data_IF_106346964898
#
_entry.id   IF_106346964898
#
_cell.length_a   1.000
_cell.length_b   1.000
_cell.length_c   1.000
_cell.angle_alpha   90.00
_cell.angle_beta   90.00
_cell.angle_gamma   90.00
#
_symmetry.space_group_name_H-M   'P 1'
#
loop_
_entity.id
_entity.type
_entity.pdbx_description
1 polymer ?
#
# COMPACT_ATOMS: atom_id res chain seq x y z
N UNK A 1 7.90 -13.86 16.09
CA UNK A 1 7.19 -12.80 16.62
C UNK A 1 6.47 -12.95 17.85
N UNK A 2 5.28 -14.13 18.03
CA UNK A 2 4.22 -13.91 18.98
C UNK A 2 5.58 -14.69 20.07
N UNK A 3 6.36 -15.44 20.11
CA UNK A 3 7.22 -16.00 20.92
C UNK A 3 8.21 -14.63 21.47
N UNK A 4 8.74 -13.10 21.21
CA UNK A 4 9.11 -12.35 21.65
C UNK A 4 8.12 -11.19 22.99
N UNK A 5 6.82 -11.75 22.11
CA UNK A 5 6.10 -11.03 23.02
C UNK A 5 5.56 -11.83 24.02
N UNK A 6 5.28 -13.11 24.32
CA UNK A 6 5.27 -13.69 25.55
C UNK A 6 6.76 -13.69 26.54
N UNK A 7 7.61 -14.04 26.00
CA UNK A 7 9.09 -14.11 26.47
C UNK A 7 8.81 -12.38 27.44
N UNK A 8 8.52 -11.17 26.87
CA UNK A 8 8.33 -9.68 27.38
C UNK A 8 7.50 -10.00 28.26
N UNK A 9 6.54 -10.40 28.35
CA UNK A 9 5.09 -10.67 29.17
C UNK A 9 6.03 -11.65 30.50
N UNK A 10 6.36 -12.84 30.34
CA UNK A 10 7.09 -13.64 31.47
C UNK A 10 8.00 -12.73 32.40
N UNK A 11 8.88 -11.36 31.84
CA UNK A 11 9.39 -10.05 32.67
C UNK A 11 8.83 -9.00 33.05
N UNK A 12 7.36 -9.18 32.70
CA UNK A 12 6.50 -7.99 33.01
C UNK A 12 6.66 -6.52 32.32
N UNK A 13 7.64 -6.82 31.10
CA UNK A 13 7.87 -5.59 30.27
C UNK A 13 6.60 -5.35 29.34
N UNK A 14 6.25 -4.57 29.14
CA UNK A 14 4.98 -4.23 28.04
C UNK A 14 5.60 -4.09 26.45
N UNK A 15 4.69 -4.94 25.77
CA UNK A 15 5.14 -5.02 24.07
C UNK A 15 4.03 -3.90 23.42
N UNK A 16 4.35 -3.21 22.52
CA UNK A 16 4.24 -2.52 21.73
C UNK A 16 4.06 -2.91 20.20
N UNK A 17 3.20 -2.83 19.59
CA UNK A 17 3.53 -3.73 18.00
C UNK A 17 3.41 -2.36 17.62
N UNK A 18 4.44 -2.13 16.74
CA UNK A 18 4.60 -1.06 15.36
C UNK A 18 4.12 -2.10 14.21
N UNK A 19 2.65 -1.31 13.51
CA UNK A 19 2.20 -1.74 12.37
C UNK A 19 2.11 -0.63 11.07
N UNK A 20 3.27 -1.11 9.85
CA UNK A 20 3.53 -0.47 9.16
C UNK A 20 2.86 -0.30 8.05
N UNK A 21 1.34 -1.08 7.83
CA UNK A 21 0.28 -0.49 7.15
C UNK A 21 -0.41 -0.23 7.22
N UNK A 22 -1.59 0.74 6.35
CA UNK A 22 -3.18 1.61 7.01
C UNK A 22 -3.80 0.51 7.95
N UNK A 23 -4.13 1.37 8.68
CA UNK A 23 -5.51 1.09 9.38
C UNK A 23 -6.69 0.09 9.01
N UNK A 24 -6.96 0.43 8.19
CA UNK A 24 -7.77 -0.25 7.04
C UNK A 24 -7.49 -1.49 7.10
N UNK A 25 -6.07 -2.17 6.91
CA UNK A 25 -5.79 -3.31 6.43
C UNK A 25 -5.57 -3.93 7.98
N UNK A 26 -5.15 -3.29 8.84
CA UNK A 26 -5.41 -3.95 10.88
C UNK A 26 -6.65 -4.17 10.48
N UNK A 27 -7.83 -3.29 10.63
CA UNK A 27 -9.06 -3.98 11.09
C UNK A 27 -9.36 -4.87 10.17
N UNK A 28 -9.14 -5.18 8.91
CA UNK A 28 -9.53 -6.49 8.20
C UNK A 28 -8.99 -7.26 8.92
N UNK A 29 -7.63 -7.68 9.18
CA UNK A 29 -6.86 -8.46 9.89
C UNK A 29 -7.59 -9.40 10.95
N UNK A 30 -8.03 -8.31 11.82
CA UNK A 30 -8.58 -8.31 13.38
C UNK A 30 -10.07 -9.16 12.93
N UNK A 31 -10.69 -8.21 12.58
CA UNK A 31 -12.39 -8.75 11.55
C UNK A 31 -11.83 -10.00 11.29
N UNK A 32 -10.87 -11.26 10.72
CA UNK A 32 -10.70 -12.11 10.19
C UNK A 32 -10.76 -13.13 11.01
N UNK A 33 -10.28 -12.73 12.01
CA UNK A 33 -10.22 -13.57 13.52
C UNK A 33 -11.80 -13.93 13.84
N UNK A 34 -12.45 -13.43 13.63
CA UNK A 34 -13.76 -14.12 14.24
C UNK A 34 -14.43 -14.69 13.23
N UNK A 35 -13.84 -14.14 11.88
CA UNK A 35 -14.69 -15.48 11.15
C UNK A 35 -14.62 -16.55 10.98
N UNK A 36 -15.15 -17.38 11.35
CA UNK A 36 -15.38 -18.62 11.20
C UNK A 36 -15.70 -19.07 9.88
N UNK A 37 -16.05 -18.12 9.67
CA UNK A 37 -16.91 -17.71 7.69
C UNK A 37 -15.71 -17.92 7.22
N UNK A 38 -14.48 -18.15 7.30
CA UNK A 38 -14.04 -18.65 6.08
C UNK A 38 -14.61 -20.12 5.17
N UNK A 39 -15.29 -20.80 5.97
CA UNK A 39 -16.02 -21.44 5.49
C UNK A 39 -17.26 -21.28 4.14
N UNK A 40 -17.77 -19.89 4.75
CA UNK A 40 -18.41 -19.31 3.90
C UNK A 40 -17.84 -18.67 2.35
N UNK A 41 -16.53 -18.10 2.41
CA UNK A 41 -16.42 -17.71 1.00
C UNK A 41 -15.99 -18.67 0.34
N UNK A 42 -15.92 -20.08 0.42
CA UNK A 42 -15.88 -21.06 -0.57
C UNK A 42 -16.50 -21.24 -1.67
N UNK A 43 -17.85 -20.74 -0.77
CA UNK A 43 -19.09 -20.33 -2.00
C UNK A 43 -19.44 -19.33 -2.67
N UNK A 44 -18.61 -18.27 -2.58
CA UNK A 44 -18.74 -16.29 -3.23
C UNK A 44 -17.76 -16.63 -4.15
N UNK A 45 -17.56 -17.85 -5.08
CA UNK A 45 -17.44 -17.19 -6.61
C UNK A 45 -18.03 -16.51 -7.04
N UNK A 46 -18.67 -15.64 -7.37
CA UNK A 46 -19.30 -14.76 -7.57
C UNK A 46 -20.10 -13.37 -7.79
N UNK A 47 -20.25 -12.47 -7.96
CA UNK A 47 -20.26 -10.91 -7.83
C UNK A 47 -20.53 -10.25 -6.32
N UNK A 48 -21.05 -11.24 -5.44
CA UNK A 48 -21.08 -10.90 -3.80
C UNK A 48 -20.02 -9.60 -3.79
N UNK A 49 -20.47 -8.31 -3.32
CA UNK A 49 -19.29 -8.09 -2.61
C UNK A 49 -19.41 -7.71 -1.08
N UNK A 50 -18.17 -7.79 -0.58
CA UNK A 50 -17.86 -8.14 0.72
C UNK A 50 -17.68 -7.02 1.29
N UNK A 51 -18.73 -6.43 3.02
CA UNK A 51 -18.34 -5.56 3.70
C UNK A 51 -17.85 -5.75 4.91
N UNK A 52 -16.45 -4.99 5.49
CA UNK A 52 -15.91 -5.18 6.48
C UNK A 52 -16.15 -3.30 6.99
N UNK A 53 -15.98 -3.85 8.11
CA UNK A 53 -16.56 -2.46 9.33
C UNK A 53 -15.09 -1.48 9.10
N UNK A 54 -13.81 -1.66 8.97
CA UNK A 54 -13.30 -1.07 8.51
C UNK A 54 -12.86 -0.14 6.86
N UNK A 55 -14.03 -0.79 6.27
CA UNK A 55 -13.84 0.20 4.73
C UNK A 55 -15.03 0.13 4.90
N UNK A 56 -14.72 1.57 4.12
CA UNK A 56 -16.09 2.62 3.76
C UNK A 56 -16.83 1.92 2.63
N UNK A 57 -16.45 0.95 1.29
CA UNK A 57 -17.26 0.65 0.95
C UNK A 57 -17.06 -0.85 0.92
N UNK A 58 -17.80 -1.98 0.41
CA UNK A 58 -18.20 -3.01 -0.35
C UNK A 58 -16.83 -3.45 -1.35
N UNK A 59 -16.42 -4.62 -1.03
CA UNK A 59 -15.18 -4.56 -2.00
C UNK A 59 -15.24 -6.40 -2.10
N UNK A 60 -15.28 -6.66 -3.51
CA UNK A 60 -15.53 -7.69 -4.28
C UNK A 60 -14.02 -8.60 -3.80
N UNK A 61 -14.59 -10.06 -3.57
CA UNK A 61 -13.79 -11.05 -2.89
C UNK A 61 -12.54 -10.63 -3.79
N UNK A 62 -11.78 -10.80 -5.33
CA UNK A 62 -10.92 -10.83 -6.18
C UNK A 62 -9.75 -10.28 -5.64
N UNK A 63 -9.69 -8.99 -5.15
CA UNK A 63 -9.08 -7.98 -4.92
C UNK A 63 -8.87 -7.92 -3.09
N UNK A 64 -9.44 -9.25 -2.55
CA UNK A 64 -8.20 -9.71 -1.15
C UNK A 64 -6.92 -10.02 -1.18
N UNK A 65 -6.15 -9.65 -0.33
CA UNK A 65 -5.17 -9.94 -0.16
C UNK A 65 -4.58 -11.66 -0.25
N UNK A 66 -3.89 -11.83 -1.14
CA UNK A 66 -3.48 -13.01 -1.44
C UNK A 66 -3.70 -14.30 0.23
N UNK A 67 -2.71 -13.69 0.93
CA UNK A 67 -2.56 -14.03 2.38
C UNK A 67 -4.05 -14.39 2.82
N UNK A 68 -5.04 -13.77 2.73
CA UNK A 68 -6.46 -14.05 2.82
C UNK A 68 -7.00 -14.91 2.32
N UNK A 69 -6.85 -15.41 1.01
CA UNK A 69 -7.34 -16.12 0.20
C UNK A 69 -6.70 -17.78 0.06
N UNK A 70 -5.34 -17.62 0.47
CA UNK A 70 -4.31 -19.10 0.47
C UNK A 70 -4.85 -19.47 1.96
N UNK A 71 -5.60 -20.45 1.52
CA UNK A 71 -5.85 -20.84 3.77
C UNK A 71 -5.24 -21.95 3.66
N UNK A 72 -4.70 -22.45 2.47
CA UNK A 72 -3.76 -23.93 3.04
C UNK A 72 -2.60 -23.62 3.43
N UNK A 73 -1.74 -22.27 3.22
CA UNK A 73 -0.62 -21.94 3.42
C UNK A 73 -0.61 -20.55 3.87
N UNK A 74 -1.38 -19.67 4.35
CA UNK A 74 -0.70 -18.78 5.04
C UNK A 74 -2.13 -17.40 5.67
N UNK A 75 -3.32 -18.48 5.77
CA UNK A 75 -4.71 -17.72 6.14
C UNK A 75 -4.55 -17.74 7.63
N UNK A 76 -3.77 -19.41 8.25
CA UNK A 76 -3.53 -19.98 9.32
C UNK A 76 -2.33 -19.29 10.08
N UNK A 77 -1.73 -18.81 9.96
CA UNK A 77 -0.43 -18.17 10.21
C UNK A 77 -0.65 -16.58 10.07
N UNK A 78 -1.37 -16.15 9.48
CA UNK A 78 -2.09 -15.05 9.32
C UNK A 78 -2.92 -14.08 10.40
N UNK A 79 -3.74 -15.43 10.91
CA UNK A 79 -4.96 -15.43 11.97
C UNK A 79 -3.98 -15.47 13.52
N UNK A 80 -2.91 -16.51 13.41
CA UNK A 80 -2.28 -16.61 14.52
C UNK A 80 -0.93 -15.33 14.94
N UNK A 81 -0.95 -14.39 14.31
CA UNK A 81 -0.47 -13.51 13.94
C UNK A 81 -0.88 -12.30 14.43
N UNK A 82 -2.13 -12.35 14.14
CA UNK A 82 -3.11 -10.84 14.30
C UNK A 82 -3.72 -11.21 15.61
N UNK A 83 -3.57 -12.72 16.34
CA UNK A 83 -4.05 -12.76 17.30
C UNK A 83 -3.43 -11.86 18.74
N UNK A 84 -1.52 -12.52 18.07
CA UNK A 84 -0.94 -11.80 19.07
C UNK A 84 -0.92 -10.67 19.01
N UNK A 85 -1.26 -9.87 18.10
CA UNK A 85 -1.43 -8.51 18.64
C UNK A 85 -2.51 -8.12 19.82
N UNK A 86 -3.15 -8.72 19.96
CA UNK A 86 -4.10 -8.67 21.04
C UNK A 86 -3.67 -8.24 22.60
N UNK A 87 -2.45 -9.74 22.36
CA UNK A 87 -1.37 -9.20 23.84
C UNK A 87 -0.49 -7.94 24.26
N UNK A 88 -0.32 -6.99 22.87
CA UNK A 88 0.09 -5.73 22.66
C UNK A 88 -0.49 -5.33 23.49
N UNK A 89 0.39 -4.04 24.76
CA UNK A 89 -0.60 -3.08 25.82
C UNK A 89 -0.78 -2.06 24.31
N UNK A 90 -0.46 -1.74 23.49
CA UNK A 90 -1.10 -0.73 22.27
C UNK A 90 -0.39 -1.07 20.99
N UNK A 91 -0.85 -0.40 20.23
CA UNK A 91 -0.47 -0.87 18.34
C UNK A 91 -0.11 0.83 17.95
N UNK A 92 1.05 0.97 17.59
CA UNK A 92 2.04 2.34 17.18
C UNK A 92 1.39 1.69 15.61
N UNK A 93 1.05 2.87 14.41
CA UNK A 93 0.62 2.75 13.53
C UNK A 93 1.02 3.42 12.55
N UNK A 94 1.55 3.58 11.63
CA UNK A 94 1.84 4.72 10.39
C UNK A 94 0.82 4.85 9.31
N UNK A 95 -0.82 5.38 9.95
CA UNK A 95 -1.92 5.93 9.56
C UNK A 95 -1.74 7.68 9.68
N UNK A 96 -2.23 7.98 8.65
CA UNK A 96 -2.66 9.42 8.45
C UNK A 96 -4.13 9.74 9.29
N UNK A 97 -4.58 10.06 10.14
CA UNK A 97 -5.88 10.03 11.16
C UNK A 97 -6.90 10.84 10.11
N UNK A 98 -6.72 11.89 9.11
CA UNK A 98 -7.83 12.65 8.81
C UNK A 98 -8.07 11.43 6.97
N UNK A 99 -6.87 10.98 7.01
CA UNK A 99 -7.48 9.97 5.78
C UNK A 99 -7.98 8.42 6.15
N UNK A 100 -7.89 8.25 7.27
CA UNK A 100 -8.47 6.72 7.76
C UNK A 100 -9.27 6.85 8.77
N UNK A 101 -10.48 7.99 8.85
CA UNK A 101 -11.47 7.81 9.89
C UNK A 101 -11.91 7.27 10.24
N UNK A 102 -12.96 6.15 8.81
CA UNK A 102 -13.86 5.21 8.61
C UNK A 102 -13.14 3.95 9.63
N UNK A 103 -11.65 3.72 9.48
CA UNK A 103 -11.13 2.30 9.88
C UNK A 103 -10.40 2.52 11.38
N UNK A 104 -10.24 4.11 11.78
CA UNK A 104 -10.12 4.39 13.66
C UNK A 104 -11.33 4.30 14.01
N UNK A 105 -12.60 4.82 13.75
CA UNK A 105 -14.12 4.65 13.93
C UNK A 105 -15.12 3.29 14.52
N UNK A 106 -14.39 2.20 13.62
CA UNK A 106 -14.38 1.04 13.77
C UNK A 106 -13.72 0.08 14.37
N UNK A 107 -12.37 0.66 14.53
CA UNK A 107 -11.64 0.55 15.96
C UNK A 107 -11.81 0.53 17.22
N UNK A 108 -12.15 2.00 17.23
CA UNK A 108 -12.28 3.08 18.45
C UNK A 108 -13.85 2.43 19.28
N UNK A 109 -15.18 2.11 17.81
CA UNK A 109 -16.42 1.48 18.62
C UNK A 109 -16.29 0.54 18.60
N UNK A 110 -15.71 -0.12 18.54
CA UNK A 110 -15.31 -2.14 18.68
C UNK A 110 -16.30 -2.62 17.40
N UNK A 111 -16.77 -2.05 16.66
CA UNK A 111 -17.35 -2.84 15.63
C UNK A 111 -16.36 -3.92 14.84
N UNK A 112 -15.24 -3.71 14.90
CA UNK A 112 -14.28 -4.89 15.01
C UNK A 112 -13.91 -5.89 15.53
N UNK A 113 -13.91 -6.07 16.90
CA UNK A 113 -14.00 -7.09 17.86
C UNK A 113 -15.58 -7.65 18.40
N UNK A 114 -15.82 -8.33 17.87
CA UNK A 114 -17.40 -9.10 18.49
C UNK A 114 -17.35 -9.43 19.73
N UNK A 115 -16.60 -9.44 20.36
CA UNK A 115 -16.33 -9.76 21.94
C UNK A 115 -16.08 -8.62 22.62
N UNK A 116 -16.88 -8.31 23.66
CA UNK A 116 -17.36 -7.45 24.61
C UNK A 116 -15.82 -7.87 26.04
N UNK A 117 -15.72 -8.94 25.47
CA UNK A 117 -14.46 -9.72 26.55
C UNK A 117 -13.92 -9.82 26.18
N UNK A 118 -13.00 -9.58 25.11
CA UNK A 118 -11.31 -9.24 24.52
C UNK A 118 -11.20 -8.01 23.93
N UNK A 119 -10.89 -6.78 24.44
CA UNK A 119 -10.76 -5.53 24.15
C UNK A 119 -9.84 -5.62 22.83
N UNK A 120 -9.66 -4.89 21.72
CA UNK A 120 -8.57 -4.85 21.37
C UNK A 120 -7.75 -3.84 21.69
N UNK A 121 -6.33 -3.99 21.67
CA UNK A 121 -5.19 -2.69 22.12
C UNK A 121 -5.40 -1.20 21.66
N UNK A 122 -4.98 -0.35 22.75
CA UNK A 122 -5.24 0.99 22.46
C UNK A 122 -4.27 1.22 20.84
N UNK A 123 -4.80 1.67 19.71
CA UNK A 123 -4.32 2.43 18.86
C UNK A 123 -3.82 4.16 18.82
N UNK A 124 -2.55 3.99 18.45
CA UNK A 124 -1.54 4.99 18.23
C UNK A 124 -1.76 5.71 16.69
N UNK A 125 -2.27 6.08 16.00
CA UNK A 125 -2.08 6.32 14.47
C UNK A 125 -0.78 7.89 14.98
N UNK A 126 0.43 7.81 13.93
CA UNK A 126 1.25 8.67 14.17
C UNK A 126 2.28 9.27 13.07
N UNK A 127 1.11 8.73 11.84
CA UNK A 127 1.41 8.79 10.50
C UNK A 127 1.03 9.82 9.82
N UNK A 128 1.78 10.62 8.57
CA UNK A 128 2.82 9.29 7.76
C UNK A 128 4.07 9.67 8.74
N UNK A 129 4.51 8.40 8.65
CA UNK A 129 6.19 8.83 8.56
C UNK A 129 6.81 8.42 7.37
N UNK A 130 7.41 9.55 6.88
CA UNK A 130 7.85 9.22 5.78
C UNK A 130 9.58 9.70 5.72
N UNK A 131 10.51 9.09 4.94
CA UNK A 131 11.91 9.03 4.70
C UNK A 131 11.77 10.32 4.34
N UNK A 132 12.76 10.99 4.94
CA UNK A 132 13.46 12.38 4.74
C UNK A 132 14.62 12.44 3.97
N UNK A 133 14.83 11.37 3.79
CA UNK A 133 16.76 10.95 3.74
C UNK A 133 16.11 11.19 2.04
N UNK A 134 17.24 12.36 1.46
CA UNK A 134 17.34 12.35 0.12
C UNK A 134 18.08 11.42 -0.87
N UNK A 135 17.11 10.50 -1.31
CA UNK A 135 17.63 10.02 -2.56
C UNK A 135 17.98 10.12 -3.49
N UNK A 136 17.55 11.63 -3.98
CA UNK A 136 17.92 11.96 -5.01
C UNK A 136 19.14 13.41 -4.77
N UNK A 137 19.28 13.81 -5.89
CA UNK A 137 20.40 15.13 -5.90
C UNK A 137 19.26 16.24 -5.42
N UNK A 138 20.08 17.18 -4.84
CA UNK A 138 19.21 18.52 -4.66
C UNK A 138 18.23 19.33 -6.19
N UNK A 139 19.70 18.81 -7.13
CA UNK A 139 19.40 19.59 -8.29
C UNK A 139 18.39 18.88 -9.08
N UNK A 140 18.23 17.20 -8.78
CA UNK A 140 16.75 16.60 -9.66
C UNK A 140 15.81 16.59 -9.32
N UNK A 141 15.55 17.02 -7.53
CA UNK A 141 14.54 17.83 -6.66
C UNK A 141 13.82 18.87 -7.18
N UNK A 142 14.92 19.78 -7.12
CA UNK A 142 14.86 21.51 -8.08
C UNK A 142 14.08 21.23 -9.44
N UNK A 143 14.70 20.12 -9.87
CA UNK A 143 13.85 20.53 -11.48
C UNK A 143 13.05 19.53 -11.64
N UNK A 144 12.46 18.77 -10.84
CA UNK A 144 10.79 18.27 -10.70
C UNK A 144 10.43 19.63 -9.78
N UNK A 145 10.26 20.11 -9.58
CA UNK A 145 9.66 21.29 -8.08
C UNK A 145 9.30 22.36 -9.81
N UNK A 146 10.59 23.14 -10.38
CA UNK A 146 10.85 24.12 -11.12
C UNK A 146 9.55 23.49 -12.46
N UNK A 147 9.23 22.28 -12.68
CA UNK A 147 8.68 22.22 -13.83
C UNK A 147 7.53 21.73 -13.29
N UNK A 148 7.11 21.31 -12.17
CA UNK A 148 5.48 21.47 -12.17
C UNK A 148 5.02 22.83 -11.51
N UNK A 149 5.83 23.73 -10.63
CA UNK A 149 5.58 24.84 -10.91
C UNK A 149 5.09 25.62 -12.09
N UNK A 150 5.58 25.57 -13.10
CA UNK A 150 5.33 26.19 -14.46
C UNK A 150 3.93 25.63 -15.00
N UNK A 151 3.49 24.49 -14.44
CA UNK A 151 1.97 24.04 -14.84
C UNK A 151 0.95 24.62 -14.31
N UNK A 152 -0.11 24.58 -15.06
CA UNK A 152 -1.44 25.18 -14.47
C UNK A 152 -2.05 24.49 -13.22
N UNK A 153 -2.20 25.02 -12.34
CA UNK A 153 -2.99 24.26 -11.23
C UNK A 153 -3.95 23.19 -11.46
N UNK A 154 -3.75 21.99 -11.21
CA UNK A 154 -4.71 20.62 -10.58
C UNK A 154 -5.06 19.86 -12.20
N UNK A 155 -3.76 20.49 -13.30
CA UNK A 155 -3.42 20.12 -14.69
C UNK A 155 -2.43 18.92 -14.55
N UNK A 156 -1.17 18.69 -14.14
CA UNK A 156 -0.84 17.39 -13.96
C UNK A 156 -1.39 16.01 -13.30
N UNK A 157 -1.27 14.72 -14.34
CA UNK A 157 -1.40 13.71 -13.51
C UNK A 157 -0.43 12.90 -13.23
N UNK A 158 -0.15 12.15 -11.66
CA UNK A 158 0.93 11.82 -11.47
C UNK A 158 0.85 10.29 -12.18
N UNK A 159 1.56 9.54 -12.40
CA UNK A 159 1.72 7.78 -12.43
C UNK A 159 3.17 7.90 -11.80
N UNK A 160 2.31 6.94 -10.22
CA UNK A 160 3.51 6.20 -9.69
C UNK A 160 2.93 5.20 -9.37
N UNK A 161 3.47 3.95 -9.75
CA UNK A 161 2.80 2.50 -9.33
C UNK A 161 3.45 1.90 -8.02
N UNK A 162 4.56 2.13 -7.41
CA UNK A 162 5.19 2.28 -6.03
C UNK A 162 6.61 1.68 -6.34
N UNK A 163 6.55 1.64 -4.89
CA UNK A 163 8.22 0.68 -5.15
C UNK A 163 8.50 -0.38 -5.60
N UNK A 164 7.80 -1.43 -6.03
CA UNK A 164 7.35 -3.00 -6.95
C UNK A 164 6.48 -2.53 -7.75
N UNK A 165 5.99 -1.55 -7.87
CA UNK A 165 5.70 -1.62 -10.04
C UNK A 165 6.42 -1.12 -10.82
N UNK A 166 6.49 -2.33 -11.73
CA UNK A 166 7.06 -1.76 -12.87
C UNK A 166 6.58 -2.66 -14.17
N UNK A 167 6.71 -2.10 -15.50
CA UNK A 167 5.74 -2.67 -16.28
C UNK A 167 7.05 -3.40 -17.27
N UNK A 168 6.48 -4.09 -18.08
CA UNK A 168 7.50 -5.04 -19.62
C UNK A 168 7.37 -3.98 -20.24
N UNK A 169 8.26 -4.06 -21.63
CA UNK A 169 8.66 -2.71 -22.25
C UNK A 169 7.58 -2.75 -23.30
N UNK A 170 7.05 -3.70 -23.25
CA UNK A 170 5.35 -3.21 -24.87
C UNK A 170 4.26 -2.34 -23.72
N UNK A 171 4.26 -3.08 -22.48
CA UNK A 171 3.19 -1.83 -22.15
C UNK A 171 3.70 -0.68 -21.56
N UNK A 172 4.82 -0.45 -21.42
CA UNK A 172 5.28 1.02 -21.08
C UNK A 172 5.30 1.68 -22.05
N UNK A 173 5.15 0.96 -23.70
CA UNK A 173 4.97 1.41 -24.59
C UNK A 173 3.54 1.85 -25.53
N UNK A 174 3.02 1.23 -24.59
CA UNK A 174 1.01 1.58 -24.45
C UNK A 174 0.61 2.70 -24.25
N UNK A 175 1.45 2.72 -22.46
CA UNK A 175 1.20 3.90 -21.42
C UNK A 175 1.47 5.35 -22.18
N UNK A 176 2.60 5.24 -22.78
CA UNK A 176 3.35 6.21 -23.51
C UNK A 176 3.01 6.58 -24.50
N UNK A 177 2.45 6.02 -25.35
CA UNK A 177 1.65 6.26 -26.49
C UNK A 177 0.15 6.74 -26.19
N UNK A 178 -0.50 6.18 -25.34
CA UNK A 178 -1.89 6.71 -24.78
C UNK A 178 -1.63 8.19 -24.19
N UNK A 179 -0.14 8.03 -23.07
CA UNK A 179 -0.27 9.40 -22.60
C UNK A 179 0.12 10.50 -23.43
N UNK A 180 0.79 10.53 -24.75
CA UNK A 180 1.06 11.22 -26.51
C UNK A 180 -0.41 11.34 -26.70
N UNK A 181 -1.20 10.82 -27.30
CA UNK A 181 -2.14 10.94 -27.15
C UNK A 181 -3.87 11.49 -26.94
N UNK A 182 -3.34 11.21 -25.76
CA UNK A 182 -4.39 11.98 -24.60
C UNK A 182 -3.98 13.62 -24.42
N UNK A 183 -2.84 13.86 -24.88
CA UNK A 183 -2.19 15.22 -24.78
C UNK A 183 -2.44 15.80 -22.99
N UNK A 184 -2.67 15.39 -22.05
CA UNK A 184 -2.68 15.76 -20.86
C UNK A 184 -1.40 15.81 -20.43
N UNK A 185 -0.95 16.40 -18.95
CA UNK A 185 -0.07 16.57 -18.71
C UNK A 185 0.49 15.53 -17.72
N UNK A 186 1.75 15.39 -17.17
CA UNK A 186 1.99 14.26 -16.41
C UNK A 186 3.22 14.29 -15.98
N UNK A 187 3.37 13.32 -14.51
CA UNK A 187 4.65 13.30 -14.24
C UNK A 187 4.83 11.76 -14.01
N UNK A 188 5.79 11.14 -14.52
CA UNK A 188 5.59 9.67 -14.58
C UNK A 188 7.08 8.77 -14.45
N UNK A 189 6.60 8.00 -13.30
CA UNK A 189 8.05 7.52 -12.00
C UNK A 189 8.10 6.26 -12.66
N UNK A 190 8.60 6.12 -13.64
CA UNK A 190 9.08 4.54 -14.20
C UNK A 190 10.29 4.13 -13.75
N UNK A 191 10.04 2.98 -13.79
CA UNK A 191 10.44 1.93 -13.03
C UNK A 191 10.94 0.76 -13.90
N UNK A 192 12.65 0.20 -13.82
CA UNK A 192 12.66 -0.32 -15.24
C UNK A 192 12.38 -1.80 -13.91
N UNK A 193 11.89 -3.37 -14.91
CA UNK A 193 11.37 -4.54 -14.12
C UNK A 193 13.09 -5.22 -13.71
N UNK A 194 12.26 -6.15 -12.76
CA UNK A 194 13.64 -6.80 -12.29
C UNK A 194 14.59 -7.43 -13.18
N UNK A 195 15.96 -6.93 -13.08
CA UNK A 195 16.74 -7.26 -13.86
C UNK A 195 17.85 -8.85 -13.55
N UNK A 196 17.29 -9.02 -12.70
CA UNK A 196 17.85 -10.44 -11.90
C UNK A 196 17.02 -11.13 -10.83
N UNK A 197 16.39 -12.85 -10.50
CA UNK A 197 15.85 -13.09 -9.82
C UNK A 197 16.67 -12.87 -8.32
N UNK A 198 17.90 -12.55 -8.09
CA UNK A 198 18.24 -11.90 -6.78
C UNK A 198 17.94 -10.32 -6.58
N UNK A 199 17.17 -9.71 -7.54
CA UNK A 199 16.95 -8.13 -6.97
C UNK A 199 15.72 -8.35 -6.61
N UNK A 200 15.33 -7.18 -5.51
CA UNK A 200 14.71 -7.26 -4.19
C UNK A 200 13.69 -6.58 -5.08
N UNK A 201 13.96 -5.53 -5.76
CA UNK A 201 12.81 -3.92 -5.89
C UNK A 201 13.48 -3.66 -7.62
N UNK A 202 12.36 -3.49 -8.42
CA UNK A 202 12.58 -2.96 -9.55
C UNK A 202 13.66 -1.98 -9.78
N UNK A 203 14.70 -1.88 -10.56
CA UNK A 203 15.88 -1.01 -10.90
C UNK A 203 15.03 0.34 -11.42
N UNK A 204 16.43 1.46 -12.05
CA UNK A 204 16.21 2.32 -12.92
C UNK A 204 16.52 2.40 -14.32
N UNK A 205 16.17 2.73 -15.52
CA UNK A 205 16.08 3.23 -16.65
C UNK A 205 18.00 3.62 -16.93
N UNK A 206 18.86 3.58 -17.38
CA UNK A 206 20.12 4.20 -18.06
C UNK A 206 19.29 5.41 -18.93
N UNK A 207 18.12 5.24 -19.99
CA UNK A 207 18.08 6.00 -20.77
C UNK A 207 16.53 5.38 -21.35
N UNK A 208 15.77 6.64 -21.04
CA UNK A 208 14.03 6.71 -21.56
C UNK A 208 14.07 6.43 -22.78
N UNK A 209 14.81 7.14 -23.56
CA UNK A 209 14.77 6.86 -25.20
C UNK A 209 14.95 5.29 -26.01
N UNK A 210 15.48 4.72 -24.93
CA UNK A 210 15.79 3.36 -25.18
C UNK A 210 14.24 2.48 -25.37
N UNK A 211 13.25 2.71 -24.63
CA UNK A 211 12.38 2.09 -24.13
C UNK A 211 10.83 3.01 -24.50
N UNK A 212 11.04 3.98 -24.64
CA UNK A 212 9.86 5.38 -25.11
C UNK A 212 10.00 5.03 -26.53
N UNK A 213 8.55 4.89 -27.14
CA UNK A 213 8.43 5.44 -28.53
C UNK A 213 9.41 6.85 -28.99
N UNK A 214 9.63 6.35 -30.36
CA UNK A 214 10.74 7.48 -31.42
C UNK A 214 10.35 8.42 -30.61
N UNK A 215 11.09 9.76 -30.58
CA UNK A 215 10.60 10.97 -30.62
C UNK A 215 9.65 11.42 -29.38
N UNK A 216 8.89 10.94 -28.52
CA UNK A 216 8.16 10.58 -27.44
C UNK A 216 8.45 11.91 -26.76
N UNK A 217 10.01 11.43 -25.97
CA UNK A 217 10.86 12.65 -25.54
C UNK A 217 10.31 14.10 -25.69
N UNK A 218 10.60 14.38 -27.15
CA UNK A 218 10.56 15.45 -27.75
C UNK A 218 9.12 16.15 -27.48
N UNK A 219 7.84 15.50 -28.00
CA UNK A 219 7.02 15.47 -28.09
C UNK A 219 6.09 15.92 -27.22
N UNK A 220 6.87 15.17 -25.80
CA UNK A 220 6.39 15.44 -24.45
C UNK A 220 6.70 16.87 -23.63
N UNK A 221 7.68 17.36 -23.89
CA UNK A 221 8.51 18.04 -23.35
C UNK A 221 8.13 19.23 -22.55
N UNK A 222 6.87 19.94 -23.09
CA UNK A 222 6.50 20.78 -22.26
C UNK A 222 5.10 20.47 -21.74
N UNK A 223 4.93 18.92 -21.49
CA UNK A 223 3.95 18.77 -21.01
C UNK A 223 3.65 17.21 -19.85
N UNK A 224 5.05 16.23 -20.42
CA UNK A 224 5.30 15.21 -20.01
C UNK A 224 6.78 15.46 -19.13
N UNK A 225 6.60 14.70 -17.89
CA UNK A 225 8.22 14.87 -17.46
C UNK A 225 8.40 13.01 -16.79
N UNK A 226 9.34 12.49 -17.57
CA UNK A 226 9.32 10.67 -17.09
C UNK A 226 10.97 11.04 -16.01
N UNK A 227 10.86 10.42 -14.93
CA UNK A 227 11.91 10.09 -13.78
C UNK A 227 12.03 9.39 -12.85
N UNK A 228 13.21 8.68 -12.62
CA UNK A 228 13.55 7.70 -11.98
C UNK A 228 12.34 7.84 -10.78
N UNK A 229 12.95 6.91 -9.47
CA UNK A 229 12.27 6.47 -8.58
C UNK A 229 13.14 7.23 -7.18
#
# INVERSE_FOLDING_TARGET
MLSLMDVAEEFGILSYVFFTSPTVFLGLMLYFQFLEVVSSFKNSVGTTLLSFPSYAYPVPPNILPMVLVDRDTWLGRFIDFTRGYRKAKGIIINAFAELEVYALDAYNSNNISRSEHDPLPSIYPIGPILNKSKSRSESEEAEITNWLDEQPPNSVVLLCFGSHGSFPTDQVKEIAIALDNIGCRFLWSLRCPLQSNNAQFPGEYTSYSEILPEGLLNRIEKKGKVVGW
#
